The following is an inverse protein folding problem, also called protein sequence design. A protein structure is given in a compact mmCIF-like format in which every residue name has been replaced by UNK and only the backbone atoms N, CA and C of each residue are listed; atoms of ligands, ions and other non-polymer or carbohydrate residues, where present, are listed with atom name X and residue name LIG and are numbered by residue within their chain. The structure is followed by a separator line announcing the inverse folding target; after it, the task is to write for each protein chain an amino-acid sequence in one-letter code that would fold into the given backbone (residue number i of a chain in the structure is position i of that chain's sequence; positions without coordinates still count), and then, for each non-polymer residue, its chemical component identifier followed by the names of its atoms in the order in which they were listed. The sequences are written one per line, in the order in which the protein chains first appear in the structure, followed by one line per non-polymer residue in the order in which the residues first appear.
data_IF_532446216248
#
_entry.id   IF_532446216248
#
_cell.length_a   1.000
_cell.length_b   1.000
_cell.length_c   1.000
_cell.angle_alpha   90.00
_cell.angle_beta   90.00
_cell.angle_gamma   90.00
#
_symmetry.space_group_name_H-M   'P 1'
#
loop_
_entity.id
_entity.type
_entity.pdbx_description
1 polymer ?
#
# COMPACT_ATOMS: atom_id res chain seq x y z
N UNK A 1 -6.18 2.63 -0.31
CA UNK A 1 -5.24 3.61 -0.44
C UNK A 1 -6.05 4.77 0.16
N UNK A 2 -5.25 6.03 1.02
CA UNK A 2 -5.61 6.86 1.46
C UNK A 2 -4.88 7.20 3.07
N UNK A 3 -5.27 8.35 3.69
CA UNK A 3 -4.53 8.47 5.08
C UNK A 3 -3.93 7.15 5.91
N UNK A 4 -3.00 7.56 6.45
CA UNK A 4 -2.38 6.22 7.38
C UNK A 4 -2.74 6.34 8.56
N UNK A 5 -4.02 5.45 9.21
CA UNK A 5 -4.01 5.50 10.84
C UNK A 5 -3.19 4.89 11.38
N UNK A 6 -2.69 5.58 12.83
CA UNK A 6 -1.81 5.15 13.42
C UNK A 6 -0.24 4.38 13.01
N UNK A 7 0.35 4.90 11.80
CA UNK A 7 1.60 4.63 11.82
C UNK A 7 1.97 3.36 11.08
N UNK A 8 0.84 2.59 10.88
CA UNK A 8 0.64 1.18 10.09
C UNK A 8 1.18 1.29 8.83
N UNK A 9 2.15 0.19 8.42
CA UNK A 9 3.00 0.10 6.94
C UNK A 9 2.18 -1.10 6.30
N UNK A 10 2.03 -0.63 5.05
CA UNK A 10 1.07 -1.17 4.22
C UNK A 10 1.85 -1.18 3.04
N UNK A 11 1.98 -2.38 2.17
CA UNK A 11 2.22 -2.67 0.92
C UNK A 11 1.95 -1.33 -0.56
N UNK A 12 0.44 -1.25 0.21
CA UNK A 12 0.53 0.04 -0.86
C UNK A 12 0.46 1.63 -0.77
N UNK A 13 0.88 1.94 0.66
CA UNK A 13 1.75 3.02 1.06
C UNK A 13 3.34 3.15 0.75
N UNK A 14 3.76 2.01 0.69
CA UNK A 14 5.38 2.12 0.28
C UNK A 14 5.23 2.39 -0.95
N UNK A 15 4.27 2.09 -2.24
CA UNK A 15 4.54 2.69 -3.40
C UNK A 15 4.50 4.25 -3.60
N UNK A 16 3.80 4.70 -2.43
CA UNK A 16 3.83 6.34 -2.41
C UNK A 16 4.91 6.67 -2.10
N UNK A 17 5.46 5.96 -0.65
CA UNK A 17 6.41 6.38 0.16
C UNK A 17 7.79 6.41 -1.04
N UNK A 18 7.75 4.98 -1.97
CA UNK A 18 8.94 5.12 -2.90
C UNK A 18 8.98 6.02 -3.77
N UNK A 19 7.90 6.89 -4.06
CA UNK A 19 7.88 7.59 -5.29
C UNK A 19 8.04 9.25 -4.59
N UNK A 20 7.77 9.68 -3.28
CA UNK A 20 7.85 10.96 -2.91
C UNK A 20 9.71 10.87 -2.52
N UNK A 21 10.19 9.62 -1.28
CA UNK A 21 11.83 9.60 -1.60
C UNK A 21 12.39 9.80 -2.74
N UNK A 22 11.76 9.10 -3.39
CA UNK A 22 12.74 8.90 -4.75
C UNK A 22 13.29 7.71 -4.97
N UNK A 23 13.15 6.64 -4.33
CA UNK A 23 14.44 5.39 -3.96
C UNK A 23 14.87 4.87 -5.27
N UNK A 24 13.96 5.09 -6.45
CA UNK A 24 14.23 4.49 -7.81
C UNK A 24 13.94 5.49 -8.67
N UNK A 25 15.05 5.83 -9.97
CA UNK A 25 14.98 6.95 -10.80
C UNK A 25 14.07 7.20 -11.71
N UNK A 26 13.47 5.83 -11.98
CA UNK A 26 12.58 5.54 -12.76
C UNK A 26 10.89 5.13 -12.55
N UNK A 27 9.84 4.88 -12.96
CA UNK A 27 8.83 4.17 -12.68
C UNK A 27 8.15 3.40 -13.59
N UNK A 28 8.01 2.13 -12.55
CA UNK A 28 7.55 0.98 -13.54
C UNK A 28 6.32 1.32 -14.45
N UNK A 29 6.30 0.52 -15.73
CA UNK A 29 4.70 0.45 -15.83
C UNK A 29 3.61 -0.55 -15.55
N UNK A 30 3.27 -0.34 -14.62
CA UNK A 30 2.33 -0.61 -13.11
C UNK A 30 0.71 -0.23 -13.55
N UNK A 31 -0.46 -1.02 -13.67
CA UNK A 31 -1.51 -0.28 -13.54
C UNK A 31 -2.00 -0.77 -11.56
N UNK A 32 -2.57 -0.09 -11.36
CA UNK A 32 -2.99 -0.20 -10.01
C UNK A 32 -4.51 -0.13 -9.92
N UNK A 33 -5.31 -0.79 -9.55
CA UNK A 33 -6.66 -0.46 -9.12
C UNK A 33 -6.90 -0.09 -7.83
N UNK A 34 -7.60 1.34 -7.42
CA UNK A 34 -7.24 1.76 -6.28
C UNK A 34 -8.56 2.02 -5.75
N UNK A 35 -8.55 1.99 -4.27
CA UNK A 35 -10.07 1.88 -3.49
C UNK A 35 -9.41 3.50 -2.45
N UNK A 36 -10.26 4.16 -1.78
CA UNK A 36 -10.23 4.68 -0.63
C UNK A 36 -10.54 3.84 0.74
N UNK A 37 -9.20 4.27 1.79
CA UNK A 37 -9.80 3.84 2.72
C UNK A 37 -11.18 3.79 3.65
N UNK A 38 -11.13 4.78 3.53
CA UNK A 38 -12.65 5.77 3.89
C UNK A 38 -13.98 5.30 3.41
N UNK A 39 -13.45 4.74 2.16
CA UNK A 39 -14.75 4.16 1.17
C UNK A 39 -15.27 2.76 1.77
N UNK A 40 -13.98 1.92 1.53
CA UNK A 40 -13.85 0.89 2.43
C UNK A 40 -14.62 0.76 3.76
N UNK A 41 -14.18 1.33 4.92
CA UNK A 41 -15.18 1.75 5.94
C UNK A 41 -16.18 1.53 5.95
N UNK A 42 -16.38 2.29 4.89
CA UNK A 42 -18.22 3.09 4.62
C UNK A 42 -18.89 1.64 4.01
N UNK A 43 -17.96 0.86 3.45
CA UNK A 43 -18.62 -0.16 2.19
C UNK A 43 -19.05 -1.08 3.67
N UNK A 44 -17.64 -1.47 4.67
CA UNK A 44 -17.76 -2.24 5.30
C UNK A 44 -19.24 -2.12 6.66
N UNK A 45 -19.54 -1.11 7.08
CA UNK A 45 -20.48 -0.41 7.66
C UNK A 45 -21.91 -0.95 7.09
N UNK A 46 -21.83 -0.08 5.98
CA UNK A 46 -23.15 -0.79 5.02
C UNK A 46 -23.33 -2.37 4.39
N UNK A 47 -22.50 -3.00 4.46
CA UNK A 47 -22.59 -4.34 4.21
C UNK A 47 -23.41 -5.12 5.51
N UNK A 48 -22.90 -4.42 6.26
CA UNK A 48 -23.39 -5.42 7.89
C UNK A 48 -24.92 -5.14 8.43
N UNK A 49 -25.28 -3.55 7.78
CA UNK A 49 -26.74 -3.04 8.31
C UNK A 49 -27.62 -3.16 7.14
N UNK A 50 -26.99 -3.39 5.56
CA UNK A 50 -27.91 -3.70 4.97
C UNK A 50 -28.21 -5.24 4.12
N UNK A 51 -29.10 -5.79 4.88
CA UNK A 51 -29.86 -6.78 3.93
C UNK A 51 -29.45 -7.22 2.68
N UNK A 52 -29.79 -6.30 1.21
CA UNK A 52 -29.29 -6.73 0.32
C UNK A 52 -27.72 -7.39 0.00
N UNK A 53 -27.00 -6.65 1.36
CA UNK A 53 -25.30 -6.86 1.22
C UNK A 53 -25.40 -8.17 1.38
N UNK A 54 -26.65 -8.95 2.02
CA UNK A 54 -26.42 -10.33 3.15
C UNK A 54 -25.57 -11.49 1.99
N UNK A 55 -24.90 -12.06 2.62
CA UNK A 55 -24.39 -13.24 1.59
C UNK A 55 -23.86 -13.31 0.32
N UNK A 56 -23.03 -12.03 -0.27
CA UNK A 56 -22.92 -11.41 -1.01
C UNK A 56 -21.50 -10.81 -1.14
N UNK A 57 -20.03 -11.02 -2.32
CA UNK A 57 -19.38 -10.54 -2.37
C UNK A 57 -19.82 -9.03 -3.35
N UNK A 58 -18.70 -8.43 -2.88
CA UNK A 58 -18.79 -6.51 -2.93
C UNK A 58 -17.28 -5.85 -3.44
N UNK A 59 -16.94 -5.68 -4.51
CA UNK A 59 -16.22 -4.83 -4.78
C UNK A 59 -15.49 -3.61 -4.55
N UNK A 60 -14.83 -3.20 -3.97
CA UNK A 60 -14.77 -1.32 -3.78
C UNK A 60 -13.51 -1.68 -4.52
N UNK A 61 -13.98 -0.84 -5.82
CA UNK A 61 -12.68 0.52 -6.66
C UNK A 61 -12.87 1.73 -6.86
N UNK A 62 -12.59 2.63 -7.09
CA UNK A 62 -12.81 3.64 -7.53
C UNK A 62 -12.49 3.74 -9.26
N UNK A 63 -11.51 3.64 -9.18
CA UNK A 63 -10.37 3.17 -10.88
C UNK A 63 -9.64 3.15 -10.67
N UNK A 64 -8.65 2.36 -12.10
CA UNK A 64 -7.32 2.46 -12.04
C UNK A 64 -6.39 3.20 -12.48
N UNK A 65 -5.45 3.40 -12.07
CA UNK A 65 -4.60 4.52 -12.47
C UNK A 65 -2.76 3.67 -12.76
N UNK A 66 -2.14 4.57 -13.53
CA UNK A 66 -0.81 3.77 -14.01
C UNK A 66 0.15 4.57 -12.72
N UNK A 67 0.99 4.14 -12.07
CA UNK A 67 2.03 4.26 -11.40
C UNK A 67 2.46 5.65 -11.76
N UNK A 68 2.87 5.89 -13.42
CA UNK A 68 3.36 7.00 -13.85
C UNK A 68 2.40 8.41 -13.94
N UNK A 69 0.94 8.40 -13.35
CA UNK A 69 0.00 8.72 -13.13
C UNK A 69 0.10 9.33 -12.11
N UNK A 70 -0.17 8.54 -11.30
CA UNK A 70 0.16 8.83 -9.69
C UNK A 70 1.18 9.63 -9.25
N UNK A 71 2.53 9.31 -10.23
CA UNK A 71 3.77 10.30 -9.99
C UNK A 71 3.75 11.27 -10.60
N UNK A 72 3.07 11.77 -11.34
CA UNK A 72 2.56 13.01 -12.06
C UNK A 72 1.75 13.53 -11.44
N UNK A 73 0.88 13.35 -10.62
CA UNK A 73 -0.07 13.45 -9.44
C UNK A 73 0.48 14.70 -8.34
N UNK A 74 1.40 13.32 -7.48
CA UNK A 74 2.41 13.77 -6.66
C UNK A 74 3.17 14.93 -7.00
N UNK A 75 3.59 14.65 -8.30
CA UNK A 75 4.97 15.66 -8.85
C UNK A 75 4.08 16.96 -9.11
N UNK A 76 3.14 17.32 -9.52
CA UNK A 76 2.27 18.59 -9.58
C UNK A 76 2.28 19.01 -8.35
N UNK A 77 1.99 18.35 -6.79
CA UNK A 77 1.49 19.01 -5.73
C UNK A 77 3.09 19.01 -4.73
N UNK A 78 3.70 17.74 -4.62
CA UNK A 78 5.10 18.60 -4.04
C UNK A 78 5.95 18.73 -4.56
N UNK A 79 6.33 19.10 -5.79
CA UNK A 79 8.00 19.67 -6.50
C UNK A 79 8.28 21.19 -5.87
N UNK A 80 6.64 22.17 -5.85
CA UNK A 80 7.03 23.13 -5.26
C UNK A 80 7.23 22.85 -3.61
N UNK A 81 7.11 21.86 -3.16
CA UNK A 81 7.18 21.78 -1.60
C UNK A 81 8.58 21.06 -1.66
N UNK A 82 9.57 20.80 -2.60
CA UNK A 82 10.84 20.37 -2.40
C UNK A 82 11.06 19.16 -3.07
N UNK A 83 10.14 18.25 -3.04
CA UNK A 83 10.07 16.92 -3.49
C UNK A 83 10.62 16.36 -4.72
N UNK A 84 11.65 15.55 -5.01
CA UNK A 84 11.83 15.17 -6.36
C UNK A 84 11.14 14.03 -6.95
N UNK A 85 9.82 13.85 -7.42
CA UNK A 85 9.33 12.54 -7.76
C UNK A 85 9.26 12.05 -8.92
N UNK A 86 10.08 10.60 -9.56
CA UNK A 86 10.63 9.98 -10.63
C UNK A 86 9.24 10.13 -12.16
N UNK A 87 9.25 10.76 -12.70
CA UNK A 87 8.09 11.01 -13.54
C UNK A 87 8.50 9.89 -14.94
N UNK A 88 9.09 9.52 -15.20
CA UNK A 88 10.01 9.02 -16.73
C UNK A 88 9.54 7.54 -16.51
N UNK A 89 8.78 6.97 -17.85
CA UNK A 89 8.94 5.44 -17.42
C UNK A 89 10.38 4.64 -17.52
N UNK A 90 10.38 3.37 -17.09
CA UNK A 90 11.64 2.37 -17.34
C UNK A 90 11.51 1.60 -18.61
N UNK A 91 12.08 1.73 -19.59
CA UNK A 91 12.17 0.98 -20.84
C UNK A 91 11.91 -0.68 -20.29
N UNK A 92 10.76 -1.28 -21.02
CA UNK A 92 10.74 -2.52 -20.16
C UNK A 92 11.84 -3.84 -20.68
N UNK A 93 12.69 -3.41 -21.78
CA UNK A 93 13.64 -3.90 -21.61
C UNK A 93 14.96 -4.00 -20.28
N UNK A 94 15.06 -2.32 -19.95
CA UNK A 94 16.26 -2.20 -18.97
C UNK A 94 15.26 -2.88 -17.82
N UNK A 95 14.33 -2.57 -17.54
CA UNK A 95 13.44 -3.43 -16.51
C UNK A 95 13.44 -4.78 -16.65
N UNK A 96 13.83 -5.40 -17.51
CA UNK A 96 14.01 -6.91 -17.46
C UNK A 96 15.61 -7.41 -17.26
N UNK A 97 16.28 -6.25 -17.36
CA UNK A 97 17.81 -6.72 -16.98
C UNK A 97 17.70 -6.06 -15.47
N UNK A 98 17.46 -5.11 -15.13
CA UNK A 98 17.09 -4.54 -13.89
C UNK A 98 17.14 -6.01 -12.63
N UNK A 99 15.85 -6.57 -12.98
CA UNK A 99 15.18 -8.03 -12.24
C UNK A 99 15.81 -9.02 -12.03
N UNK A 100 17.04 -9.14 -12.87
CA UNK A 100 17.92 -10.10 -12.46
C UNK A 100 18.82 -9.91 -11.46
N UNK A 101 19.35 -8.71 -10.98
CA UNK A 101 20.41 -8.08 -10.09
C UNK A 101 19.30 -8.08 -9.16
N UNK A 102 17.81 -7.32 -9.15
CA UNK A 102 17.10 -6.88 -8.24
C UNK A 102 15.86 -7.69 -7.70
N UNK A 103 15.82 -8.49 -6.52
CA UNK A 103 14.29 -9.11 -6.08
C UNK A 103 13.36 -8.53 -6.13
N UNK A 104 13.29 -7.26 -6.26
CA UNK A 104 11.68 -6.40 -5.93
C UNK A 104 11.31 -5.98 -7.21
N UNK A 105 12.21 -5.50 -7.99
CA UNK A 105 11.78 -5.73 -9.93
C UNK A 105 11.36 -7.21 -10.36
N UNK A 106 12.01 -8.38 -9.77
CA UNK A 106 11.55 -9.17 -10.31
C UNK A 106 9.94 -9.73 -10.33
N UNK A 107 9.59 -9.78 -8.60
CA UNK A 107 8.36 -9.39 -8.27
C UNK A 107 7.33 -8.96 -8.82
N UNK A 108 7.61 -7.81 -9.81
CA UNK A 108 6.27 -6.84 -10.27
C UNK A 108 6.51 -7.13 -11.73
N UNK A 109 7.74 -7.68 -12.71
CA UNK A 109 7.88 -8.09 -13.52
C UNK A 109 6.83 -8.45 -14.31
N UNK A 110 5.99 -9.75 -13.94
CA UNK A 110 5.22 -10.31 -14.19
C UNK A 110 3.48 -9.98 -14.22
N UNK A 111 3.56 -8.32 -13.77
CA UNK A 111 2.19 -7.31 -13.08
C UNK A 111 2.22 -6.62 -14.94
N UNK A 112 3.60 -6.33 -15.05
CA UNK A 112 3.82 -5.28 -15.71
C UNK A 112 3.04 -4.88 -17.00
N UNK A 113 2.45 -4.06 -17.73
CA UNK A 113 1.63 -3.86 -18.52
C UNK A 113 0.17 -4.20 -19.03
N UNK A 114 -0.17 -4.90 -17.38
CA UNK A 114 -1.31 -5.58 -17.32
C UNK A 114 -2.19 -4.27 -16.89
N UNK A 115 -3.47 -4.62 -17.37
CA UNK A 115 -4.42 -3.27 -16.32
C UNK A 115 -5.95 -4.45 -16.26
N UNK A 116 -6.32 -4.27 -14.72
CA UNK A 116 -7.38 -4.96 -14.32
C UNK A 116 -8.47 -4.29 -14.58
N UNK A 117 -9.98 -5.13 -14.82
CA UNK A 117 -10.72 -4.26 -14.39
C UNK A 117 -11.87 -4.79 -13.84
N UNK A 118 -12.75 -4.11 -12.95
CA UNK A 118 -13.31 -4.66 -12.03
C UNK A 118 -14.70 -4.10 -11.96
N UNK A 119 -15.78 -5.10 -12.23
CA UNK A 119 -17.34 -4.19 -12.16
C UNK A 119 -17.68 -3.86 -10.82
N UNK A 120 -17.47 -3.00 -10.61
CA UNK A 120 -18.31 -2.68 -9.04
C UNK A 120 -19.61 -1.76 -9.28
N UNK A 121 -20.76 -1.97 -9.95
CA UNK A 121 -22.02 -1.89 -10.07
C UNK A 121 -22.57 -1.96 -9.00
N UNK A 122 -22.73 -3.20 -8.45
CA UNK A 122 -22.87 -3.39 -6.77
C UNK A 122 -22.53 -2.33 -5.81
N UNK A 123 -20.97 -1.70 -5.79
CA UNK A 123 -21.28 -1.02 -4.67
C UNK A 123 -21.84 0.42 -4.82
N UNK A 124 -21.75 0.98 -5.95
CA UNK A 124 -23.02 2.13 -6.40
C UNK A 124 -24.55 1.75 -5.73
N UNK A 125 -25.00 0.50 -6.24
CA UNK A 125 -26.32 0.38 -6.51
C UNK A 125 -27.10 -0.40 -5.33
N UNK A 126 -26.00 -1.52 -5.14
CA UNK A 126 -26.46 -2.10 -3.72
C UNK A 126 -25.93 -1.47 -1.89
N UNK A 127 -24.66 -1.29 -2.08
CA UNK A 127 -24.24 -0.50 -0.82
C UNK A 127 -24.26 1.43 -0.65
N UNK A 128 -24.75 2.01 -2.02
CA UNK A 128 -25.36 3.32 -2.29
C UNK A 128 -23.95 4.33 -2.43
N UNK A 129 -22.94 3.59 -2.59
CA UNK A 129 -21.72 4.39 -2.14
C UNK A 129 -21.12 5.15 -3.57
N UNK A 130 -20.52 6.42 -3.73
CA UNK A 130 -19.69 6.89 -4.31
C UNK A 130 -18.61 7.15 -4.15
N UNK A 131 -17.71 6.78 -4.97
CA UNK A 131 -16.34 6.39 -4.61
C UNK A 131 -15.61 8.23 -4.65
N UNK A 132 -14.27 7.94 -4.00
CA UNK A 132 -13.72 9.39 -3.71
C UNK A 132 -12.55 9.44 -5.03
N UNK A 133 -12.38 10.89 -5.37
CA UNK A 133 -11.65 10.80 -6.51
C UNK A 133 -10.63 10.51 -6.20
N UNK A 134 -9.67 9.16 -6.99
CA UNK A 134 -8.22 8.69 -6.77
C UNK A 134 -6.81 10.01 -6.47
N UNK A 135 -7.15 11.04 -7.13
CA UNK A 135 -6.35 12.51 -6.96
C UNK A 135 -6.15 12.73 -5.34
N UNK A 136 -7.33 12.50 -5.05
CA UNK A 136 -7.84 13.33 -3.44
C UNK A 136 -7.23 12.22 -2.36
N UNK A 137 -7.77 10.92 -2.49
CA UNK A 137 -6.85 10.10 -1.84
C UNK A 137 -5.58 9.93 -1.92
N UNK A 138 -4.70 9.98 -3.22
CA UNK A 138 -2.90 9.80 -3.41
C UNK A 138 -2.65 11.57 -2.63
N UNK A 139 -3.33 12.59 -2.90
CA UNK A 139 -2.71 13.86 -1.98
C UNK A 139 -2.69 13.57 -0.51
N UNK A 140 -3.65 13.48 0.39
CA UNK A 140 -4.56 12.85 1.38
C UNK A 140 -3.28 12.14 2.16
N UNK A 141 -3.01 10.89 1.31
CA UNK A 141 -2.22 9.90 1.77
C UNK A 141 -0.48 10.29 1.73
N UNK A 142 -0.27 11.35 0.69
CA UNK A 142 1.08 11.80 0.93
C UNK A 142 1.66 12.60 1.87
N UNK A 143 0.44 13.86 2.15
CA UNK A 143 0.25 14.62 3.54
C UNK A 143 0.31 13.92 4.79
N UNK A 144 -0.20 12.53 4.80
CA UNK A 144 -0.28 11.50 5.99
C UNK A 144 0.39 11.14 6.03
N UNK A 145 1.63 10.80 5.11
CA UNK A 145 2.91 10.05 5.31
C UNK A 145 3.86 10.94 5.57
N UNK A 146 3.62 11.93 5.32
CA UNK A 146 4.76 13.23 5.58
C UNK A 146 4.27 14.05 7.28
N UNK A 147 3.03 13.98 7.51
CA UNK A 147 2.58 14.13 8.73
C UNK A 147 3.39 12.86 9.83
N UNK A 148 3.00 11.85 9.60
CA UNK A 148 3.36 11.00 10.03
C UNK A 148 4.66 10.49 10.46
N UNK A 149 5.29 11.19 9.72
CA UNK A 149 7.32 10.89 10.00
C UNK A 149 8.19 9.85 8.98
N UNK A 150 6.82 9.13 8.48
CA UNK A 150 6.82 8.00 7.52
C UNK A 150 8.06 8.50 6.13
N UNK A 151 7.66 9.51 5.68
CA UNK A 151 8.46 9.96 4.80
C UNK A 151 9.58 11.27 5.50
N UNK A 152 10.50 12.00 5.43
CA UNK A 152 10.93 12.66 5.50
C UNK A 152 10.83 14.08 5.07
N UNK A 153 10.05 14.99 6.16
CA UNK A 153 10.00 16.21 6.05
C UNK A 153 11.19 17.22 4.87
N UNK A 154 10.48 17.85 3.94
CA UNK A 154 11.43 18.72 3.08
C UNK A 154 11.78 20.16 3.87
N UNK A 155 12.75 20.65 4.08
CA UNK A 155 12.63 21.87 4.23
C UNK A 155 11.57 23.41 3.54
N UNK A 156 11.16 23.10 2.62
CA UNK A 156 10.15 23.45 1.46
C UNK A 156 8.62 23.24 1.81
N UNK A 157 8.71 22.27 3.09
CA UNK A 157 6.93 21.52 2.61
C UNK A 157 6.34 22.62 3.64
N UNK A 158 4.82 22.60 3.15
CA UNK A 158 4.09 23.87 3.57
C UNK A 158 2.81 23.15 4.14
N UNK A 159 2.62 22.00 4.48
CA UNK A 159 1.12 20.92 5.05
C UNK A 159 0.33 21.10 3.60
N UNK A 160 -0.35 20.59 4.40
CA UNK A 160 -2.15 20.58 4.21
C UNK A 160 -2.48 21.54 3.55
N UNK A 161 -2.36 22.69 4.42
CA UNK A 161 -3.38 23.54 4.43
C UNK A 161 -3.45 24.83 3.30
N UNK A 162 -1.85 24.10 2.63
CA UNK A 162 -1.40 25.52 1.91
C UNK A 162 -2.12 25.57 -0.15
N UNK A 163 -3.28 24.78 -0.25
CA UNK A 163 -3.79 24.84 -1.26
C UNK A 163 -5.49 24.51 -1.37
N UNK A 164 -6.29 25.24 -0.38
CA UNK A 164 -7.30 25.31 -0.06
C UNK A 164 -7.89 26.15 1.22
N UNK A 165 -9.04 26.29 0.87
CA UNK A 165 -9.37 27.42 2.12
C UNK A 165 -10.53 26.35 3.14
N UNK A 166 -10.37 26.34 4.41
CA UNK A 166 -10.37 25.56 5.46
C UNK A 166 -10.29 25.85 7.22
N UNK A 167 -10.95 26.81 7.95
CA UNK A 167 -10.05 27.03 9.07
C UNK A 167 -10.18 26.07 9.99
N UNK A 168 -9.32 25.92 11.12
CA UNK A 168 -9.15 24.48 12.13
C UNK A 168 -7.94 24.86 13.13
N UNK A 169 -7.33 25.98 13.60
CA UNK A 169 -6.68 26.23 14.81
C UNK A 169 -5.00 26.05 14.90
N UNK A 170 -4.60 26.86 15.49
CA UNK A 170 -2.65 26.54 15.87
C UNK A 170 -2.83 25.82 17.31
N UNK A 171 -1.29 24.99 17.47
CA UNK A 171 -0.77 25.23 18.61
C UNK A 171 0.67 24.77 18.33
N UNK A 172 1.26 25.88 18.95
CA UNK A 172 2.75 25.62 19.23
C UNK A 172 2.56 25.63 20.52
N UNK A 173 3.86 25.23 21.24
CA UNK A 173 5.19 26.30 20.89
C UNK A 173 6.47 25.42 22.50
N UNK A 174 7.03 24.94 21.90
CA UNK A 174 8.75 25.12 23.15
C UNK A 174 9.80 24.60 22.19
N UNK A 175 10.26 25.54 22.40
CA UNK A 175 11.79 25.51 22.35
C UNK A 175 12.59 26.33 23.22
N UNK A 176 13.65 25.44 23.92
CA UNK A 176 14.79 26.08 24.46
C UNK A 176 14.65 26.40 25.62
N UNK A 177 14.67 25.69 26.83
CA UNK A 177 16.09 26.07 28.41
C UNK A 177 15.85 24.70 28.44
N UNK A 178 17.29 23.96 28.54
CA UNK A 178 18.11 24.13 29.28
C UNK A 178 19.49 24.45 28.53
N UNK A 179 20.50 25.27 29.15
CA UNK A 179 22.11 24.59 28.52
C UNK A 179 22.55 25.74 30.10
N UNK A 180 23.78 24.80 30.41
CA UNK A 180 24.56 25.59 31.00
C UNK A 180 24.81 25.53 32.84
N UNK A 181 24.59 24.43 33.25
CA UNK A 181 25.20 24.05 34.82
C UNK A 181 26.53 23.18 34.40
N UNK A 182 28.04 24.29 34.74
CA UNK A 182 28.87 23.57 35.16
C UNK A 182 30.16 22.81 34.20
N UNK A 183 30.66 23.07 33.59
CA UNK A 183 32.45 22.57 33.36
C UNK A 183 33.18 22.88 34.49
N UNK A 184 33.39 21.96 35.27
CA UNK A 184 34.38 21.77 36.53
C UNK A 184 35.11 20.02 36.93
N UNK A 185 35.96 19.14 35.89
CA UNK A 185 37.15 18.62 36.33
C UNK A 185 37.71 18.11 35.36
N UNK A 186 38.78 18.81 34.73
CA UNK A 186 39.42 17.84 34.10
C UNK A 186 41.11 17.45 34.47
N UNK A 187 41.61 16.05 33.71
CA UNK A 187 42.79 15.42 34.16
C UNK A 187 43.12 14.24 35.44
N UNK A 188 42.95 13.43 34.22
CA UNK A 188 43.16 12.01 35.41
C UNK A 188 43.24 10.83 34.37
N UNK A 189 44.91 10.72 33.61
CA UNK A 189 44.30 9.40 32.59
C UNK A 189 45.17 8.26 33.21
N UNK A 190 45.08 7.24 32.63
CA UNK A 190 44.39 6.39 31.25
C UNK A 190 43.97 4.97 31.68
N UNK A 191 43.13 4.22 30.83
CA UNK A 191 42.92 3.18 29.89
C UNK A 191 41.82 2.41 29.59
N UNK A 192 42.36 1.49 28.71
CA UNK A 192 41.17 0.41 27.90
C UNK A 192 39.69 0.41 27.32
N UNK A 193 39.65 -0.31 25.99
CA UNK A 193 39.00 -0.98 26.17
C UNK A 193 37.39 -0.96 25.74
N UNK A 194 37.33 -0.90 24.49
CA UNK A 194 35.42 -0.67 23.80
C UNK A 194 34.92 -2.10 23.95
N UNK A 195 33.72 -1.50 24.68
CA UNK A 195 32.39 -2.41 24.96
C UNK A 195 32.37 -3.61 23.42
N UNK A 196 32.15 -4.34 23.92
CA UNK A 196 31.00 -5.53 23.25
C UNK A 196 29.61 -4.82 24.16
N UNK A 197 28.51 -4.70 23.23
CA UNK A 197 27.78 -5.85 22.58
C UNK A 197 26.65 -4.86 21.84
N UNK A 198 26.65 -5.62 20.59
CA UNK A 198 25.10 -4.86 20.38
C UNK A 198 24.70 -5.99 19.07
N UNK A 199 23.76 -6.86 19.48
CA UNK A 199 23.57 -7.74 18.63
C UNK A 199 22.02 -8.68 18.81
N UNK A 200 21.26 -7.88 18.16
CA UNK A 200 19.83 -9.08 18.25
C UNK A 200 19.23 -8.57 17.16
N UNK A 201 19.05 -7.20 16.41
CA UNK A 201 18.01 -6.62 15.47
C UNK A 201 18.02 -7.04 14.18
N UNK A 202 19.01 -8.23 13.59
CA UNK A 202 18.67 -8.42 12.57
C UNK A 202 17.99 -9.78 12.35
N UNK A 203 17.32 -10.48 13.49
CA UNK A 203 16.97 -11.96 13.67
C UNK A 203 15.46 -11.72 13.66
N UNK A 204 14.98 -10.57 13.77
CA UNK A 204 12.88 -10.73 13.50
C UNK A 204 12.39 -10.61 11.97
N UNK A 205 13.11 -9.32 11.60
CA UNK A 205 13.08 -8.99 10.04
C UNK A 205 12.71 -10.25 8.94
N UNK A 206 13.99 -11.45 9.35
CA UNK A 206 14.35 -12.14 8.37
C UNK A 206 13.20 -13.03 9.24
N UNK A 207 12.30 -13.49 10.15
CA UNK A 207 11.27 -14.01 10.64
C UNK A 207 10.19 -14.08 10.57
N UNK A 208 9.59 -12.52 9.98
CA UNK A 208 8.48 -12.12 9.45
C UNK A 208 7.94 -12.85 8.17
N UNK A 209 9.29 -12.27 7.48
CA UNK A 209 9.15 -12.36 5.89
C UNK A 209 9.22 -14.16 5.55
N UNK A 210 9.62 -14.75 6.86
CA UNK A 210 8.80 -16.71 6.27
C UNK A 210 7.93 -16.63 6.79
N UNK A 211 7.11 -16.38 8.06
CA UNK A 211 6.08 -16.59 8.78
C UNK A 211 4.88 -16.08 7.07
N UNK A 212 4.97 -14.89 6.68
CA UNK A 212 4.11 -14.53 5.84
C UNK A 212 3.85 -15.29 4.84
N UNK A 213 5.14 -15.94 4.25
CA UNK A 213 5.58 -16.81 3.14
C UNK A 213 4.98 -17.94 3.60
N UNK A 214 4.82 -18.33 4.23
CA UNK A 214 4.15 -19.74 4.70
C UNK A 214 2.74 -19.53 5.24
N UNK A 215 2.34 -18.95 5.51
CA UNK A 215 0.70 -18.69 5.22
C UNK A 215 -0.32 -18.24 4.23
N UNK A 216 0.49 -17.56 3.60
CA UNK A 216 0.60 -17.13 1.99
C UNK A 216 0.29 -18.56 0.90
N UNK A 217 1.25 -19.62 1.33
CA UNK A 217 1.28 -20.94 1.21
C UNK A 217 0.16 -21.91 1.44
N UNK A 218 -0.33 -21.56 3.12
CA UNK A 218 -1.26 -22.44 3.35
C UNK A 218 -2.61 -22.24 2.70
N UNK A 219 -3.24 -20.89 2.80
CA UNK A 219 -4.15 -20.67 2.07
C UNK A 219 -4.09 -20.72 0.64
N UNK A 220 -3.37 -20.39 0.10
CA UNK A 220 -3.05 -21.20 -1.59
C UNK A 220 -3.16 -22.69 -1.70
N UNK A 221 -2.97 -23.64 -0.82
CA UNK A 221 -2.90 -24.88 -0.94
C UNK A 221 -4.38 -25.26 -0.53
N UNK A 222 -5.07 -24.59 0.57
CA UNK A 222 -6.62 -24.67 0.62
C UNK A 222 -7.17 -24.34 -0.46
N UNK A 223 -7.24 -23.23 -0.87
CA UNK A 223 -7.79 -22.78 -2.55
C UNK A 223 -7.85 -23.63 -3.25
N UNK A 224 -6.88 -24.34 -3.57
CA UNK A 224 -6.46 -25.20 -4.77
C UNK A 224 -7.35 -26.55 -4.34
N UNK A 225 -7.14 -27.19 -3.51
CA UNK A 225 -7.89 -28.07 -2.89
C UNK A 225 -9.52 -27.88 -2.63
N UNK A 226 -10.25 -26.90 -2.48
CA UNK A 226 -11.50 -26.38 -2.31
C UNK A 226 -11.97 -26.68 -4.18
N UNK A 227 -11.18 -25.89 -4.59
CA UNK A 227 -11.55 -25.96 -6.25
C UNK A 227 -11.47 -27.18 -6.98
N UNK A 228 -10.36 -28.18 -6.89
CA UNK A 228 -10.27 -29.60 -7.36
C UNK A 228 -11.48 -30.39 -6.75
N UNK A 229 -12.27 -30.01 -5.45
CA UNK A 229 -13.16 -30.66 -5.20
C UNK A 229 -14.73 -30.09 -5.25
N UNK A 230 -14.67 -28.93 -5.73
CA UNK A 230 -16.03 -28.48 -6.16
C UNK A 230 -16.23 -28.96 -7.81
N UNK A 231 -14.86 -28.94 -8.56
CA UNK A 231 -14.86 -29.62 -10.13
C UNK A 231 -15.21 -31.03 -10.27
N UNK A 232 -14.56 -32.10 -9.18
CA UNK A 232 -14.74 -33.20 -9.00
C UNK A 232 -16.19 -33.86 -8.57
N UNK A 233 -17.34 -32.41 -7.94
CA UNK A 233 -18.58 -33.04 -7.67
C UNK A 233 -19.66 -32.58 -8.51
N UNK A 234 -19.13 -31.60 -9.53
CA UNK A 234 -20.00 -31.08 -11.16
C UNK A 234 -19.85 -32.27 -11.49
N UNK A 235 -18.84 -32.65 -12.16
CA UNK A 235 -18.32 -33.68 -13.09
C UNK A 235 -19.52 -34.94 -12.87
N UNK A 236 -19.47 -35.42 -11.27
CA UNK A 236 -20.50 -36.79 -11.10
C UNK A 236 -21.77 -36.17 -10.96
N UNK A 237 -21.96 -35.29 -10.93
CA UNK A 237 -23.34 -34.53 -11.31
C UNK A 237 -23.97 -34.38 -12.37
N UNK A 238 -22.88 -34.28 -13.57
CA UNK A 238 -23.37 -34.37 -15.05
C UNK A 238 -23.36 -36.09 -15.13
N UNK A 239 -22.94 -36.47 -14.80
CA UNK A 239 -22.54 -37.87 -15.37
C UNK A 239 -23.49 -39.15 -14.72
N UNK A 240 -24.28 -38.87 -13.56
CA UNK A 240 -25.60 -39.52 -13.12
C UNK A 240 -27.10 -38.65 -13.72
N UNK A 241 -26.86 -37.40 -14.59
CA UNK A 241 -27.90 -36.73 -15.23
C UNK A 241 -28.05 -37.44 -16.84
N UNK A 242 -26.76 -38.09 -17.25
CA UNK A 242 -26.85 -38.65 -18.40
C UNK A 242 -27.24 -40.41 -18.96
N UNK A 243 -26.74 -40.66 -17.01
CA UNK A 243 -27.18 -42.54 -16.88
C UNK A 243 -29.11 -41.88 -16.85
N UNK A 244 -29.71 -41.34 -15.76
CA UNK A 244 -31.40 -41.09 -15.31
C UNK A 244 -32.02 -40.80 -17.15
N UNK A 245 -31.27 -40.53 -17.99
CA UNK A 245 -31.35 -39.76 -19.42
C UNK A 245 -31.22 -40.78 -20.48
N UNK A 246 -31.34 -42.12 -20.22
CA UNK A 246 -30.61 -43.33 -20.83
C UNK A 246 -31.88 -44.65 -20.47
N UNK A 247 -32.40 -44.38 -19.17
CA UNK A 247 -33.35 -45.60 -18.65
C UNK A 247 -34.36 -45.10 -18.73
N UNK A 248 -34.81 -44.08 -19.59
CA UNK A 248 -36.41 -43.60 -20.20
C UNK A 248 -36.79 -43.80 -21.27
N UNK A 249 -36.20 -44.90 -22.26
CA UNK A 249 -36.43 -44.28 -23.62
C UNK A 249 -36.08 -45.91 -23.91
#
# INVERSE_FOLDING_TARGET
MGPVINGSQCKSLEVVKRLLEREKPFVARLNFPVADVRDVAEANIKAMTMDEAAGKRHLICSSNMWMKDMAQILAKEFKSQGYNIPTSNCPNVLLKFIGIFDKTVKVVQPNLDKVYKFDTSRMKDVLQLTPKEVKETLIDMAYSLIESGLVKKSKKYKGPNAGGEGEGEQEGEKKEEEKEEEKAKENGEVTEGKKEEDGDVKKEEEKEEKTETEESKEEKKEETKEETKEEVSEEKTEEKKEEEKKEEK
#
